data_IF_642987319762
#
_entry.id   IF_642987319762
#
_cell.length_a   1.000
_cell.length_b   1.000
_cell.length_c   1.000
_cell.angle_alpha   90.00
_cell.angle_beta   90.00
_cell.angle_gamma   90.00
#
_symmetry.space_group_name_H-M   'P 1'
#
loop_
_entity.id
_entity.type
_entity.pdbx_description
1 polymer ?
#
# COMPACT_ATOMS: atom_id res chain seq x y z
N UNK A 1 82.88 -3.50 5.17
CA UNK A 1 81.72 -4.25 4.52
C UNK A 1 81.21 -4.05 5.86
N UNK A 2 79.54 -3.21 5.68
CA UNK A 2 79.04 -2.72 6.90
C UNK A 2 77.21 -3.76 6.04
N UNK A 3 76.84 -4.22 7.13
CA UNK A 3 75.68 -5.43 6.45
C UNK A 3 74.39 -4.18 7.01
N UNK A 4 73.89 -3.86 6.00
CA UNK A 4 72.19 -3.20 6.33
C UNK A 4 71.68 -4.44 6.16
N UNK A 5 70.92 -5.18 7.51
CA UNK A 5 69.45 -5.56 7.73
C UNK A 5 68.34 -4.41 7.48
N UNK A 6 67.77 -5.02 6.39
CA UNK A 6 66.22 -4.35 6.61
C UNK A 6 65.24 -5.39 7.00
N UNK A 7 64.74 -4.77 8.16
CA UNK A 7 63.31 -5.20 8.54
C UNK A 7 62.77 -4.96 7.89
N UNK A 8 61.84 -6.16 6.96
CA UNK A 8 60.54 -5.80 6.70
C UNK A 8 59.43 -6.03 7.37
N UNK A 9 58.74 -4.91 8.00
CA UNK A 9 57.32 -4.91 8.99
C UNK A 9 56.46 -5.03 7.83
N UNK A 10 55.62 -6.75 8.68
CA UNK A 10 54.62 -6.82 7.58
C UNK A 10 53.58 -6.28 8.90
N UNK A 11 53.08 -5.24 8.20
CA UNK A 11 51.29 -4.64 8.51
C UNK A 11 50.68 -5.98 8.59
N UNK A 12 49.58 -6.58 9.91
CA UNK A 12 48.55 -7.09 9.12
C UNK A 12 47.23 -6.60 8.95
N UNK A 13 46.89 -6.57 7.76
CA UNK A 13 45.66 -6.72 7.82
C UNK A 13 44.65 -7.52 8.19
N UNK A 14 44.41 -6.01 8.88
CA UNK A 14 42.38 -6.12 9.52
C UNK A 14 41.97 -6.61 8.55
N UNK A 15 41.37 -7.95 8.34
CA UNK A 15 40.25 -8.38 7.82
C UNK A 15 39.29 -7.65 8.61
N UNK A 16 38.59 -6.45 7.66
CA UNK A 16 37.06 -5.93 8.73
C UNK A 16 35.80 -7.40 8.44
N UNK A 17 35.77 -8.25 9.65
CA UNK A 17 34.68 -8.53 9.31
C UNK A 17 33.54 -7.65 9.17
N UNK A 18 32.75 -8.10 7.81
CA UNK A 18 31.82 -7.40 7.70
C UNK A 18 30.83 -7.98 8.26
N UNK A 19 29.97 -7.32 9.45
CA UNK A 19 29.25 -7.61 9.86
C UNK A 19 27.97 -8.30 9.52
N UNK A 20 27.56 -8.90 9.48
CA UNK A 20 26.71 -10.16 9.05
C UNK A 20 25.35 -9.17 9.00
N UNK A 21 24.66 -8.69 7.67
CA UNK A 21 23.59 -7.98 7.27
C UNK A 21 22.43 -9.09 7.81
N UNK A 22 20.77 -8.65 8.67
CA UNK A 22 21.09 -7.08 9.89
C UNK A 22 21.71 -7.19 10.88
N UNK A 23 22.50 -6.37 11.24
CA UNK A 23 23.46 -6.16 12.72
C UNK A 23 22.87 -4.49 13.37
N UNK A 24 21.63 -4.41 13.31
CA UNK A 24 21.12 -2.95 13.89
C UNK A 24 19.75 -3.36 13.33
N UNK A 25 18.71 -2.54 13.71
CA UNK A 25 17.62 -1.79 13.57
C UNK A 25 17.40 -1.34 12.20
N UNK A 26 16.04 -2.03 11.16
CA UNK A 26 16.08 -1.94 9.86
C UNK A 26 14.43 -0.78 10.15
N UNK A 27 14.30 0.09 8.95
CA UNK A 27 13.12 1.27 8.81
C UNK A 27 12.59 0.75 7.67
N UNK A 28 10.98 0.30 8.32
CA UNK A 28 10.10 0.28 7.08
C UNK A 28 8.96 1.82 7.17
N UNK A 29 9.94 2.14 6.01
CA UNK A 29 8.99 3.44 5.50
C UNK A 29 7.18 3.00 4.95
N UNK A 30 6.14 3.60 5.24
CA UNK A 30 4.74 3.54 5.30
C UNK A 30 4.31 4.74 4.63
N UNK A 31 3.97 4.84 3.42
CA UNK A 31 3.64 6.05 2.89
C UNK A 31 2.40 6.59 3.53
N UNK A 32 1.74 6.36 4.46
CA UNK A 32 0.51 6.58 4.52
C UNK A 32 0.49 6.68 5.73
N UNK A 33 -0.52 7.65 6.84
CA UNK A 33 -0.56 7.87 8.44
C UNK A 33 -1.04 6.31 8.57
N UNK A 34 -1.11 6.30 9.94
CA UNK A 34 -1.28 5.13 10.66
C UNK A 34 -3.13 5.09 10.94
N UNK A 35 -3.28 3.77 11.08
CA UNK A 35 -4.64 3.18 11.29
C UNK A 35 -5.45 2.94 10.04
N UNK A 36 -4.93 2.54 9.46
CA UNK A 36 -5.36 2.60 7.75
C UNK A 36 -4.58 0.83 7.48
N UNK A 37 -4.62 0.09 6.29
CA UNK A 37 -4.83 -1.19 5.80
C UNK A 37 -3.39 -0.96 5.30
N UNK A 38 -2.52 -0.39 5.00
CA UNK A 38 -1.24 -0.56 4.79
C UNK A 38 -0.15 -0.20 6.05
N UNK A 39 -0.97 0.53 6.89
CA UNK A 39 -0.53 0.39 8.43
C UNK A 39 -0.52 -0.83 8.72
N UNK A 40 -1.94 -1.73 8.95
CA UNK A 40 -1.80 -2.59 9.74
C UNK A 40 -1.16 -4.36 9.07
N UNK A 41 -1.00 -3.94 8.29
CA UNK A 41 -0.63 -5.03 6.55
C UNK A 41 1.06 -4.66 7.18
N UNK A 42 1.88 -3.51 6.81
CA UNK A 42 3.00 -3.29 7.33
C UNK A 42 3.62 -3.62 8.74
N UNK A 43 2.72 -3.32 9.65
CA UNK A 43 3.09 -3.55 11.33
C UNK A 43 2.79 -5.63 11.34
N UNK A 44 2.13 -5.69 10.84
CA UNK A 44 1.62 -7.52 10.91
C UNK A 44 3.48 -8.11 9.98
N UNK A 45 3.47 -7.59 9.02
CA UNK A 45 4.93 -8.37 8.36
C UNK A 45 5.94 -7.55 8.75
N UNK A 46 6.39 -6.79 8.93
CA UNK A 46 7.63 -6.11 10.13
C UNK A 46 7.60 -6.96 11.39
N UNK A 47 6.94 -7.08 11.99
CA UNK A 47 7.21 -8.34 13.30
C UNK A 47 7.31 -9.42 12.88
N UNK A 48 7.03 -9.98 11.68
CA UNK A 48 7.88 -11.64 11.54
C UNK A 48 8.89 -11.44 10.84
N UNK A 49 9.05 -10.40 9.84
CA UNK A 49 10.37 -10.43 9.28
C UNK A 49 11.12 -10.14 10.41
N UNK A 50 10.84 -8.92 11.71
CA UNK A 50 12.27 -8.61 12.42
C UNK A 50 12.74 -10.21 13.74
N UNK A 51 11.39 -10.82 13.72
CA UNK A 51 11.54 -12.08 14.44
C UNK A 51 12.91 -13.03 14.10
N UNK A 52 12.02 -12.96 12.59
CA UNK A 52 13.29 -13.92 11.35
C UNK A 52 14.92 -13.46 11.04
N UNK A 53 14.62 -12.11 11.18
CA UNK A 53 16.05 -11.47 11.46
C UNK A 53 17.04 -11.20 12.64
N UNK A 54 16.24 -11.81 13.46
CA UNK A 54 16.82 -10.95 14.64
C UNK A 54 16.78 -9.41 14.99
N UNK A 55 16.63 -8.85 14.48
CA UNK A 55 16.70 -7.54 14.02
C UNK A 55 15.37 -6.87 14.03
N UNK A 56 14.91 -5.62 14.70
CA UNK A 56 13.80 -4.74 14.38
C UNK A 56 13.62 -4.35 13.19
N UNK A 57 12.92 -4.50 12.58
CA UNK A 57 12.15 -3.60 11.31
C UNK A 57 11.01 -2.49 11.73
N UNK A 58 11.50 -1.00 12.01
CA UNK A 58 10.61 -0.26 12.36
C UNK A 58 9.95 0.58 12.10
N UNK A 59 8.16 0.46 12.28
CA UNK A 59 7.36 1.03 11.01
C UNK A 59 7.26 2.95 11.39
N UNK A 60 7.55 3.43 10.45
CA UNK A 60 7.85 4.66 10.21
C UNK A 60 6.53 5.35 9.33
N UNK A 61 5.57 5.63 9.99
CA UNK A 61 4.82 6.56 8.79
C UNK A 61 4.99 7.72 8.35
N UNK A 62 4.94 8.31 6.92
CA UNK A 62 4.75 9.57 6.57
C UNK A 62 3.70 9.79 4.75
N UNK A 63 2.52 10.03 5.80
CA UNK A 63 1.71 10.09 4.73
C UNK A 63 1.41 11.81 3.71
N UNK A 64 2.42 12.15 3.80
CA UNK A 64 2.56 13.56 2.80
C UNK A 64 2.60 12.96 1.21
N UNK A 65 2.11 14.65 0.55
CA UNK A 65 2.00 14.64 -0.98
C UNK A 65 1.63 12.66 -1.06
N UNK A 66 0.68 12.44 -1.26
CA UNK A 66 0.05 10.81 -1.37
C UNK A 66 1.20 9.81 -1.66
N UNK A 67 2.32 9.86 -0.13
CA UNK A 67 3.08 9.23 -0.63
C UNK A 67 4.56 9.46 -0.95
N UNK A 68 4.46 10.41 -1.44
CA UNK A 68 5.62 11.23 -2.78
C UNK A 68 6.59 11.36 -1.76
N UNK A 69 6.78 11.52 -0.72
CA UNK A 69 7.85 12.16 0.76
C UNK A 69 8.38 10.85 0.85
N UNK A 70 7.51 9.79 1.28
CA UNK A 70 8.36 8.89 1.86
C UNK A 70 8.54 7.97 0.53
N UNK A 71 8.23 7.94 -0.28
CA UNK A 71 9.08 7.59 -1.39
C UNK A 71 10.29 8.54 -1.77
N UNK A 72 10.36 9.52 -1.72
CA UNK A 72 11.72 10.31 -2.09
C UNK A 72 12.35 9.98 -1.23
N UNK A 73 12.09 10.10 0.39
CA UNK A 73 12.74 9.46 1.88
C UNK A 73 13.22 7.71 1.23
N UNK A 74 12.88 6.96 0.50
CA UNK A 74 13.32 5.57 0.17
C UNK A 74 14.19 5.20 -0.59
N UNK A 75 13.75 6.47 -1.75
CA UNK A 75 15.09 6.43 -3.06
C UNK A 75 16.27 6.96 -2.53
N UNK A 76 16.23 7.75 -1.69
CA UNK A 76 17.22 8.63 -1.35
C UNK A 76 18.39 7.85 -0.20
N UNK A 77 17.51 6.85 0.35
CA UNK A 77 18.27 5.60 1.32
C UNK A 77 19.49 5.21 0.55
N UNK A 78 20.69 5.00 1.91
CA UNK A 78 21.57 4.29 1.17
C UNK A 78 20.93 2.74 0.83
N UNK A 79 21.72 2.11 -0.26
CA UNK A 79 21.28 1.05 -0.80
C UNK A 79 22.05 -0.27 0.29
N UNK A 80 21.85 -0.09 1.03
CA UNK A 80 22.59 -1.32 2.25
C UNK A 80 21.27 -2.13 3.22
N UNK A 81 20.22 -2.19 3.06
CA UNK A 81 18.92 -2.50 3.23
C UNK A 81 18.29 -2.18 4.58
N UNK A 82 18.93 -1.77 5.20
CA UNK A 82 18.40 -0.79 6.43
C UNK A 82 17.20 -0.30 5.80
N UNK A 83 16.75 0.14 5.00
CA UNK A 83 15.35 1.05 4.46
C UNK A 83 14.50 0.29 3.69
N UNK A 84 13.50 0.00 4.01
CA UNK A 84 12.55 -0.62 3.06
C UNK A 84 11.34 0.04 2.90
N UNK A 85 11.29 -0.06 1.82
CA UNK A 85 9.66 1.17 1.43
C UNK A 85 8.06 -0.24 1.44
N UNK A 86 7.04 0.43 2.03
CA UNK A 86 6.15 -0.71 2.14
C UNK A 86 5.09 0.06 0.43
N UNK A 87 5.74 -0.48 -0.66
CA UNK A 87 5.28 0.07 -1.59
C UNK A 87 3.40 -0.11 -2.01
N UNK A 88 3.10 0.50 -2.24
CA UNK A 88 1.29 0.40 -3.10
C UNK A 88 1.20 1.09 -4.22
N UNK A 89 -0.14 0.77 -4.68
CA UNK A 89 -0.49 1.27 -6.07
C UNK A 89 -0.30 2.93 -6.16
N UNK A 90 -0.59 3.57 -5.29
CA UNK A 90 -0.57 5.11 -5.13
C UNK A 90 0.73 6.00 -5.54
N UNK A 91 1.56 5.48 -4.76
CA UNK A 91 3.32 6.21 -4.58
C UNK A 91 4.08 5.67 -6.08
N UNK A 92 3.76 4.06 -6.01
CA UNK A 92 4.59 3.56 -6.98
C UNK A 92 4.20 3.47 -8.43
N UNK A 93 3.12 3.47 -8.88
CA UNK A 93 2.49 3.38 -10.05
C UNK A 93 1.27 4.35 -10.77
N UNK A 94 0.40 5.01 -10.08
CA UNK A 94 -0.33 6.07 -10.43
C UNK A 94 0.53 7.76 -10.06
N UNK A 95 0.87 8.16 -8.70
CA UNK A 95 1.87 9.39 -8.55
C UNK A 95 2.51 10.03 -10.22
N UNK A 96 3.11 9.19 -10.29
CA UNK A 96 4.36 9.84 -11.56
C UNK A 96 3.22 10.38 -12.78
N UNK A 97 2.13 9.77 -12.82
CA UNK A 97 1.20 9.86 -13.53
C UNK A 97 0.22 10.97 -13.46
N UNK A 98 -0.15 10.81 -12.06
CA UNK A 98 -1.29 11.44 -11.56
C UNK A 98 -0.49 13.46 -11.01
N UNK A 99 0.61 13.48 -10.75
CA UNK A 99 1.03 14.88 -9.64
C UNK A 99 2.21 15.18 -10.66
N UNK A 100 2.29 16.61 -11.16
CA UNK A 100 2.79 17.28 -12.12
C UNK A 100 4.82 17.53 -11.61
N UNK A 101 4.63 17.35 -10.33
CA UNK A 101 5.92 17.58 -9.98
C UNK A 101 6.72 16.02 -8.98
N UNK A 102 6.30 14.89 -9.75
CA UNK A 102 7.37 13.80 -9.01
C UNK A 102 8.43 14.26 -9.35
N UNK A 103 9.33 13.75 -8.64
CA UNK A 103 10.62 13.84 -8.42
C UNK A 103 11.61 12.38 -8.79
N UNK A 104 10.84 11.47 -8.26
CA UNK A 104 11.36 10.09 -8.15
C UNK A 104 10.40 9.32 -8.66
N UNK A 105 11.21 8.47 -10.33
CA UNK A 105 10.24 7.68 -11.12
C UNK A 105 10.55 6.00 -10.08
N UNK A 106 9.55 5.42 -10.04
CA UNK A 106 9.46 4.71 -8.70
C UNK A 106 10.03 3.16 -9.43
N UNK A 107 9.77 2.76 -10.74
CA UNK A 107 9.85 1.93 -11.48
C UNK A 107 11.68 1.70 -11.44
N UNK A 108 12.08 2.85 -11.22
CA UNK A 108 13.94 3.03 -11.89
C UNK A 108 14.73 3.25 -10.38
N UNK A 109 13.92 3.89 -8.94
CA UNK A 109 14.65 4.04 -8.11
C UNK A 109 14.63 2.94 -7.37
N UNK A 110 14.12 1.85 -7.24
CA UNK A 110 13.41 0.82 -6.40
C UNK A 110 13.98 -0.74 -7.03
N UNK A 111 14.45 -1.39 -6.11
CA UNK A 111 14.39 -3.17 -6.19
C UNK A 111 13.46 -3.19 -5.83
N UNK A 112 12.84 -4.40 -6.64
CA UNK A 112 11.22 -4.84 -5.65
C UNK A 112 11.73 -6.01 -4.69
N UNK A 113 11.30 -6.34 -4.15
CA UNK A 113 11.86 -7.63 -3.29
C UNK A 113 10.64 -8.64 -3.46
N UNK A 114 9.40 -8.83 -3.12
CA UNK A 114 8.14 -9.47 -3.33
C UNK A 114 7.36 -8.66 -2.89
N UNK A 115 5.71 -8.98 -3.75
CA UNK A 115 4.52 -8.47 -3.44
C UNK A 115 4.09 -9.60 -2.24
N UNK A 116 3.40 -8.68 -1.22
CA UNK A 116 3.18 -8.99 0.37
C UNK A 116 1.81 -10.23 0.15
N UNK A 117 0.78 -9.12 -0.23
CA UNK A 117 -0.82 -9.50 -0.55
C UNK A 117 -1.59 -8.06 -1.06
N UNK A 118 -2.74 -8.79 -1.63
CA UNK A 118 -3.19 -8.20 -2.37
C UNK A 118 -4.53 -8.03 -1.22
N UNK A 119 -5.78 -6.73 -2.02
CA UNK A 119 -7.01 -6.75 -0.60
C UNK A 119 -7.92 -6.23 -1.53
N UNK A 120 -9.54 -6.57 -1.18
CA UNK A 120 -10.47 -5.73 -1.94
C UNK A 120 -10.27 -4.46 -1.26
N UNK A 121 -11.48 -3.70 -1.60
CA UNK A 121 -11.83 -2.78 -1.05
C UNK A 121 -13.38 -3.06 -0.92
N UNK A 122 -13.87 -1.97 -0.23
CA UNK A 122 -15.31 -2.01 0.29
C UNK A 122 -15.89 -0.61 0.72
N UNK A 123 -16.87 -0.38 -0.19
CA UNK A 123 -17.56 0.82 -0.34
C UNK A 123 -18.92 0.86 1.37
N UNK A 124 -18.13 1.57 2.06
CA UNK A 124 -18.62 1.84 3.37
C UNK A 124 -19.61 3.53 3.75
N UNK A 125 -20.30 3.55 4.45
CA UNK A 125 -20.75 4.63 5.01
C UNK A 125 -21.18 4.99 6.21
N UNK A 126 -21.72 5.96 7.10
CA UNK A 126 -21.45 5.76 8.29
C UNK A 126 -22.85 5.23 8.82
N UNK A 127 -23.43 4.65 9.90
CA UNK A 127 -24.52 4.09 10.12
C UNK A 127 -25.81 4.49 10.19
N UNK A 128 -25.88 5.82 10.36
CA UNK A 128 -27.04 6.89 10.00
C UNK A 128 -26.89 7.39 9.18
N UNK A 129 -25.88 6.90 7.92
CA UNK A 129 -26.55 7.20 6.47
C UNK A 129 -27.80 6.63 6.02
N UNK A 130 -28.54 7.47 4.88
CA UNK A 130 -29.41 7.21 4.44
C UNK A 130 -29.54 6.14 3.79
N UNK A 131 -28.46 6.15 2.82
CA UNK A 131 -28.21 5.06 1.99
C UNK A 131 -27.68 3.45 2.90
N UNK A 132 -28.80 2.48 2.30
CA UNK A 132 -28.46 0.87 2.68
C UNK A 132 -28.24 0.19 1.81
N UNK A 133 -28.10 0.46 0.57
CA UNK A 133 -27.64 -0.48 -0.54
C UNK A 133 -26.58 0.27 -1.50
N UNK A 134 -25.86 -0.30 -2.16
CA UNK A 134 -25.26 0.63 -3.34
C UNK A 134 -25.72 1.75 -3.99
N UNK A 135 -26.79 0.75 -4.96
CA UNK A 135 -27.55 1.43 -5.42
C UNK A 135 -28.87 2.23 -5.08
N UNK A 136 -28.92 2.72 -3.96
CA UNK A 136 -29.84 3.83 -3.54
C UNK A 136 -28.14 5.17 -3.17
N UNK A 137 -26.73 4.81 -3.01
CA UNK A 137 -25.98 5.32 -3.07
C UNK A 137 -25.71 6.50 -4.55
N UNK A 138 -25.24 5.44 -5.74
CA UNK A 138 -25.23 5.53 -6.54
C UNK A 138 -26.74 6.82 -7.09
N UNK A 139 -28.05 6.10 -7.21
CA UNK A 139 -28.93 6.76 -7.35
C UNK A 139 -29.05 8.02 -6.85
N UNK A 140 -28.78 8.16 -5.69
CA UNK A 140 -28.97 9.48 -5.18
C UNK A 140 -27.99 10.61 -5.66
N UNK A 141 -26.39 10.25 -5.98
CA UNK A 141 -25.28 10.99 -6.72
C UNK A 141 -25.37 11.23 -7.73
N UNK A 142 -26.29 10.01 -8.47
CA UNK A 142 -26.85 10.74 -10.03
C UNK A 142 -27.20 11.83 -10.22
N UNK A 143 -28.34 11.95 -9.39
CA UNK A 143 -29.63 12.80 -9.02
C UNK A 143 -29.34 14.30 -8.62
N UNK A 144 -28.23 14.40 -7.85
CA UNK A 144 -27.33 15.40 -6.48
C UNK A 144 -26.13 15.32 -7.34
N UNK A 145 -25.93 15.32 -8.51
CA UNK A 145 -24.49 15.60 -8.76
C UNK A 145 -23.49 16.87 -8.09
N UNK A 146 -22.45 16.33 -7.77
CA UNK A 146 -21.59 17.30 -6.21
C UNK A 146 -21.65 17.34 -5.13
N UNK A 147 -23.34 16.54 -4.48
CA UNK A 147 -23.65 17.01 -3.58
C UNK A 147 -23.37 15.60 -2.54
N UNK A 148 -22.64 14.58 -2.96
CA UNK A 148 -22.15 13.88 -1.64
C UNK A 148 -20.19 13.93 -1.82
N UNK A 149 -19.81 13.69 -0.89
CA UNK A 149 -18.71 13.75 -0.88
C UNK A 149 -18.22 12.64 -0.07
N UNK A 150 -16.68 12.47 -0.48
CA UNK A 150 -15.94 11.02 0.02
C UNK A 150 -14.70 11.61 0.92
N UNK A 151 -14.60 10.37 1.60
CA UNK A 151 -13.07 10.67 2.21
C UNK A 151 -12.05 9.39 1.40
N UNK A 152 -10.34 9.70 1.12
CA UNK A 152 -9.59 8.63 0.71
C UNK A 152 -8.52 8.65 1.55
N UNK A 153 -7.78 7.47 1.19
CA UNK A 153 -6.15 8.04 2.27
C UNK A 153 -5.27 8.55 1.44
N UNK A 154 -6.09 9.78 0.25
CA UNK A 154 -4.67 10.99 -0.43
C UNK A 154 -5.31 10.43 -1.89
N UNK A 155 -4.78 11.60 -2.57
CA UNK A 155 -4.41 11.71 -4.03
C UNK A 155 -3.56 10.59 -4.46
N UNK A 156 -4.65 9.99 -5.48
CA UNK A 156 -3.83 8.63 -6.17
C UNK A 156 -4.09 7.62 -5.12
N UNK A 157 -4.36 7.09 -3.86
CA UNK A 157 -4.09 5.91 -3.14
C UNK A 157 -5.86 5.03 -3.73
N UNK A 158 -5.43 3.98 -3.41
CA UNK A 158 -6.49 2.84 -3.27
C UNK A 158 -7.56 3.31 -3.76
N UNK A 159 -8.34 4.38 -2.50
CA UNK A 159 -9.17 4.40 -2.19
C UNK A 159 -9.75 5.48 -3.13
N UNK A 160 -8.66 6.39 -3.49
CA UNK A 160 -9.73 7.84 -4.69
C UNK A 160 -9.88 6.94 -5.99
N UNK A 161 -8.95 5.82 -6.10
CA UNK A 161 -8.90 5.40 -7.89
C UNK A 161 -9.85 4.46 -7.80
N UNK A 162 -10.41 3.85 -6.72
CA UNK A 162 -11.75 2.94 -6.47
C UNK A 162 -12.69 3.60 -7.33
N UNK A 163 -12.94 5.17 -6.25
CA UNK A 163 -13.63 5.88 -6.22
C UNK A 163 -14.34 6.54 -7.32
N UNK A 164 -13.19 7.22 -7.80
CA UNK A 164 -13.08 7.81 -9.27
C UNK A 164 -13.74 6.45 -10.12
N UNK A 165 -13.31 5.01 -10.27
CA UNK A 165 -13.50 4.32 -11.60
C UNK A 165 -15.54 4.18 -10.93
N UNK A 166 -15.29 4.21 -9.91
CA UNK A 166 -16.99 3.44 -9.57
C UNK A 166 -17.77 5.06 -10.22
N UNK A 167 -17.39 6.06 -10.04
CA UNK A 167 -17.97 6.97 -10.10
C UNK A 167 -17.96 7.50 -11.88
N UNK A 168 -16.75 6.88 -12.45
CA UNK A 168 -16.87 6.81 -14.01
C UNK A 168 -17.78 5.82 -14.75
N UNK A 169 -17.94 4.73 -13.95
CA UNK A 169 -18.66 3.27 -14.24
C UNK A 169 -20.63 3.94 -14.15
N UNK A 170 -20.61 4.25 -13.13
CA UNK A 170 -21.74 4.79 -13.04
C UNK A 170 -22.51 5.81 -13.08
N UNK A 171 -21.76 6.71 -13.86
CA UNK A 171 -21.97 8.28 -14.11
C UNK A 171 -22.21 9.65 -13.09
N UNK A 172 -21.91 8.92 -11.77
CA UNK A 172 -21.94 9.55 -11.03
C UNK A 172 -21.18 10.76 -10.75
N UNK A 173 -20.93 12.33 -9.92
CA UNK A 173 -20.40 12.75 -9.69
C UNK A 173 -19.99 13.35 -7.69
N UNK A 174 -19.23 13.05 -7.39
CA UNK A 174 -19.23 13.34 -5.89
C UNK A 174 -17.82 14.20 -5.65
N UNK A 175 -17.70 14.95 -4.88
CA UNK A 175 -16.46 15.71 -4.02
C UNK A 175 -15.89 15.18 -3.12
N UNK A 176 -14.35 14.88 -3.52
CA UNK A 176 -13.39 14.62 -2.92
C UNK A 176 -12.86 14.97 -1.81
N UNK A 177 -12.57 14.26 -0.62
CA UNK A 177 -11.45 14.84 0.26
C UNK A 177 -10.88 14.05 0.40
N UNK A 178 -9.41 14.50 0.44
CA UNK A 178 -8.22 13.38 0.49
C UNK A 178 -7.78 13.66 1.96
N UNK A 179 -7.14 12.89 2.79
CA UNK A 179 -6.49 12.94 3.95
C UNK A 179 -5.20 12.51 3.55
N UNK A 180 -4.17 12.38 5.35
CA UNK A 180 -3.12 11.69 4.81
C UNK A 180 -2.91 10.35 4.84
N UNK A 181 -4.17 9.18 4.63
CA UNK A 181 -3.95 7.88 5.07
C UNK A 181 -5.93 7.52 5.32
N UNK A 182 -6.01 6.23 5.72
CA UNK A 182 -7.04 5.81 5.75
C UNK A 182 -8.04 6.43 6.62
N UNK A 183 -6.92 5.90 8.14
CA UNK A 183 -7.20 6.26 9.54
C UNK A 183 -8.08 7.59 9.55
N UNK A 184 -7.54 8.58 9.38
CA UNK A 184 -8.32 10.08 9.43
C UNK A 184 -9.17 9.92 8.76
N UNK A 185 -9.34 9.60 7.75
CA UNK A 185 -10.30 9.88 6.79
C UNK A 185 -12.06 8.80 7.49
N UNK A 186 -11.57 7.77 7.83
CA UNK A 186 -12.16 6.88 8.74
C UNK A 186 -12.73 7.62 10.24
N UNK A 187 -12.05 8.17 10.53
CA UNK A 187 -12.24 9.17 11.59
C UNK A 187 -13.30 9.80 11.09
N UNK A 188 -12.91 10.89 9.85
CA UNK A 188 -14.28 11.73 9.66
C UNK A 188 -15.39 11.70 9.32
N UNK A 189 -15.58 9.98 8.36
CA UNK A 189 -16.68 9.45 7.91
C UNK A 189 -17.47 9.08 9.42
N UNK A 190 -16.65 8.52 10.55
CA UNK A 190 -17.38 8.63 11.87
C UNK A 190 -18.12 9.36 12.51
N UNK A 191 -17.49 10.71 12.46
CA UNK A 191 -18.05 12.08 12.72
C UNK A 191 -19.15 12.60 11.49
N UNK A 192 -19.56 12.09 10.77
CA UNK A 192 -20.44 12.11 9.46
C UNK A 192 -19.82 13.48 8.90
N UNK A 193 -19.01 13.84 8.61
CA UNK A 193 -18.03 14.97 8.00
C UNK A 193 -18.01 14.20 6.15
N UNK A 194 -17.91 13.26 5.97
CA UNK A 194 -18.32 12.43 4.26
C UNK A 194 -18.92 11.63 4.72
N UNK A 195 -19.92 11.65 3.04
CA UNK A 195 -20.92 10.85 3.35
C UNK A 195 -20.78 9.46 2.68
N UNK A 196 -19.55 8.88 2.08
CA UNK A 196 -19.31 7.53 1.94
C UNK A 196 -17.57 7.74 1.80
N UNK A 197 -16.98 6.66 1.85
CA UNK A 197 -15.69 6.33 1.66
C UNK A 197 -15.64 4.61 1.23
N UNK A 198 -14.40 4.77 -0.06
CA UNK A 198 -14.32 3.24 -0.72
C UNK A 198 -12.71 3.61 0.12
N UNK A 199 -13.07 2.23 0.66
CA UNK A 199 -11.43 1.86 1.29
C UNK A 199 -11.11 0.11 1.74
N UNK A 200 -10.18 -0.03 1.72
CA UNK A 200 -9.43 -1.58 1.98
C UNK A 200 -10.52 -2.13 3.21
N UNK A 201 -10.78 -3.40 3.12
CA UNK A 201 -11.21 -4.18 3.71
C UNK A 201 -10.27 -4.16 5.28
N UNK A 202 -9.16 -4.48 5.39
CA UNK A 202 -8.25 -4.79 6.48
C UNK A 202 -8.43 -3.01 7.13
N UNK A 203 -8.77 -2.05 6.72
CA UNK A 203 -8.58 -0.67 7.29
C UNK A 203 -10.47 -0.46 8.00
N UNK A 204 -11.46 -1.58 7.55
CA UNK A 204 -12.47 -1.50 7.95
C UNK A 204 -12.93 -2.51 8.59
N UNK A 205 -12.51 -3.61 8.65
CA UNK A 205 -12.88 -4.90 9.09
C UNK A 205 -13.71 -4.89 10.39
N UNK A 206 -12.86 -4.20 11.65
CA UNK A 206 -13.02 -4.03 12.73
C UNK A 206 -14.49 -3.02 12.90
N UNK A 207 -14.47 -2.15 11.99
CA UNK A 207 -15.57 -1.19 12.11
C UNK A 207 -16.96 -1.60 11.73
N UNK A 208 -16.96 -2.26 10.51
CA UNK A 208 -18.20 -3.30 9.89
C UNK A 208 -18.70 -4.15 10.95
N UNK A 209 -17.89 -4.98 11.96
CA UNK A 209 -18.19 -6.04 13.10
C UNK A 209 -18.94 -5.49 14.11
N UNK A 210 -18.07 -4.14 14.18
CA UNK A 210 -18.70 -2.97 15.73
C UNK A 210 -19.99 -2.36 14.94
N UNK A 211 -20.25 -2.21 13.98
CA UNK A 211 -21.31 -1.34 13.49
C UNK A 211 -21.27 -0.09 13.24
N UNK A 212 -19.84 0.10 13.25
CA UNK A 212 -19.55 1.74 13.51
C UNK A 212 -19.48 2.36 11.75
N UNK A 213 -19.59 1.34 10.91
CA UNK A 213 -19.78 1.89 9.72
C UNK A 213 -20.75 0.64 9.01
N UNK A 214 -21.63 0.97 7.84
CA UNK A 214 -22.11 0.04 6.89
C UNK A 214 -21.57 -0.03 5.50
N UNK A 215 -20.93 -1.34 5.54
CA UNK A 215 -20.96 -1.97 4.11
C UNK A 215 -21.68 -2.12 3.30
N UNK A 216 -21.73 -1.42 2.15
CA UNK A 216 -22.82 -1.20 1.28
C UNK A 216 -22.47 -2.66 -0.59
N UNK A 217 -20.73 -2.42 -0.39
CA UNK A 217 -20.38 -3.37 -1.57
C UNK A 217 -19.14 -3.95 -1.08
N UNK A 218 -18.22 -4.92 -1.69
CA UNK A 218 -17.07 -5.22 -1.87
C UNK A 218 -16.80 -4.46 -3.52
N UNK A 219 -15.41 -4.52 -3.66
CA UNK A 219 -14.81 -4.37 -5.01
C UNK A 219 -14.27 -5.20 -5.36
N UNK A 220 -14.02 -6.34 -4.93
CA UNK A 220 -13.62 -7.63 -5.97
C UNK A 220 -14.61 -8.19 -6.88
N UNK A 221 -14.21 -9.10 -7.33
CA UNK A 221 -15.32 -9.79 -8.29
C UNK A 221 -16.65 -10.63 -7.87
N UNK A 222 -16.28 -10.75 -6.80
CA UNK A 222 -17.17 -11.57 -6.28
C UNK A 222 -17.18 -11.13 -4.45
N UNK A 223 -18.49 -11.61 -3.77
CA UNK A 223 -18.17 -10.98 -2.63
C UNK A 223 -17.21 -11.81 -1.91
N UNK A 224 -16.93 -11.14 -0.27
CA UNK A 224 -15.57 -11.11 0.16
C UNK A 224 -16.06 -12.35 1.25
N UNK A 225 -15.16 -13.22 1.25
CA UNK A 225 -15.43 -14.76 2.42
C UNK A 225 -15.88 -14.31 3.40
N UNK A 226 -15.35 -13.03 4.05
CA UNK A 226 -15.71 -12.40 5.32
C UNK A 226 -16.96 -11.44 5.29
N UNK A 227 -17.18 -11.27 4.79
CA UNK A 227 -18.63 -10.21 4.21
C UNK A 227 -19.48 -11.07 2.96
N UNK A 228 -20.44 -12.42 3.55
CA UNK A 228 -20.85 -13.29 2.69
C UNK A 228 -22.43 -12.39 2.52
N UNK A 229 -22.35 -11.62 3.32
CA UNK A 229 -24.05 -10.99 3.12
C UNK A 229 -24.02 -9.45 1.87
N UNK A 230 -22.45 -8.89 2.15
CA UNK A 230 -22.20 -7.91 0.96
C UNK A 230 -22.17 -8.28 -0.14
N UNK A 231 -23.23 -7.84 -1.41
CA UNK A 231 -22.70 -7.76 -2.74
C UNK A 231 -21.34 -7.50 -3.12
N UNK A 232 -20.86 -7.62 -4.22
CA UNK A 232 -19.91 -6.64 -4.97
C UNK A 232 -20.31 -6.11 -5.88
N UNK A 233 -19.25 -4.94 -6.32
CA UNK A 233 -20.00 -3.59 -6.85
C UNK A 233 -20.75 -4.50 -8.50
N UNK A 234 -19.72 -5.29 -8.61
CA UNK A 234 -20.45 -5.93 -9.95
C UNK A 234 -21.65 -6.78 -9.72
N UNK A 235 -21.87 -7.44 -8.83
CA UNK A 235 -23.44 -8.41 -8.48
C UNK A 235 -24.47 -7.22 -8.08
N UNK A 236 -23.81 -5.59 -7.77
CA UNK A 236 -25.13 -5.24 -7.64
C UNK A 236 -25.41 -3.91 -9.03
N UNK A 237 -24.81 -4.63 -10.33
CA UNK A 237 -25.14 -4.00 -11.26
C UNK A 237 -24.51 -3.65 -12.54
N UNK A 238 -22.87 -3.41 -12.00
CA UNK A 238 -21.68 -2.73 -13.06
C UNK A 238 -20.39 -3.85 -13.07
N UNK A 239 -20.74 -5.33 -13.89
CA UNK A 239 -20.27 -5.91 -13.75
C UNK A 239 -19.07 -6.41 -14.36
N UNK A 240 -18.33 -5.05 -15.21
CA UNK A 240 -16.98 -5.27 -15.23
C UNK A 240 -16.06 -4.30 -14.32
N UNK A 241 -16.69 -3.93 -13.19
CA UNK A 241 -16.33 -2.87 -12.10
C UNK A 241 -15.52 -4.58 -10.97
N UNK A 242 -14.20 -3.65 -11.40
CA UNK A 242 -13.01 -4.36 -9.63
C UNK A 242 -12.32 -2.94 -9.35
N UNK A 243 -12.16 -3.09 -8.25
CA UNK A 243 -10.86 -2.77 -7.87
C UNK A 243 -9.95 -3.46 -6.51
N UNK A 244 -8.73 -3.66 -6.85
CA UNK A 244 -8.24 -3.96 -5.82
C UNK A 244 -6.99 -3.31 -5.24
N UNK A 245 -6.32 -3.40 -4.32
CA UNK A 245 -5.14 -2.78 -3.31
C UNK A 245 -4.14 -3.89 -3.24
N UNK A 246 -2.81 -3.44 -3.04
CA UNK A 246 -1.81 -4.30 -3.28
C UNK A 246 -0.81 -3.84 -2.54
N UNK A 247 -0.04 -4.37 -1.72
CA UNK A 247 1.11 -4.02 -0.61
C UNK A 247 2.57 -4.98 -1.32
N UNK A 248 3.60 -4.35 -1.00
CA UNK A 248 4.87 -4.93 -1.28
C UNK A 248 5.72 -4.51 -0.93
N UNK A 249 7.20 -5.24 -0.76
CA UNK A 249 8.44 -4.49 -0.05
C UNK A 249 9.11 -4.00 -1.11
N UNK A 250 10.04 -2.64 -1.43
CA UNK A 250 10.63 -2.54 -2.39
C UNK A 250 11.86 -2.07 -1.34
N UNK A 251 13.24 -1.81 -2.07
CA UNK A 251 14.47 -1.36 -1.38
C UNK A 251 14.89 -0.17 -2.22
N UNK A 252 15.70 0.39 -1.98
CA UNK A 252 16.85 1.10 -2.76
C UNK A 252 17.29 0.72 -3.57
N UNK A 253 17.07 1.30 -5.23
CA UNK A 253 18.18 0.60 -6.31
C UNK A 253 19.42 0.59 -6.11
N UNK A 254 19.94 -0.45 -6.19
CA UNK A 254 21.20 -1.46 -6.52
C UNK A 254 21.79 -1.96 -4.80
N UNK A 255 20.86 -2.16 -3.92
CA UNK A 255 20.87 -2.99 -2.79
C UNK A 255 21.59 -3.80 -3.34
N UNK A 256 22.66 -4.83 -2.26
CA UNK A 256 23.51 -5.86 -2.52
C UNK A 256 22.58 -7.05 -2.55
N UNK A 257 22.80 -8.05 -3.59
CA UNK A 257 21.92 -9.20 -4.12
C UNK A 257 21.72 -10.18 -2.63
N UNK A 258 22.65 -10.51 -1.95
CA UNK A 258 22.86 -11.09 -0.48
C UNK A 258 21.59 -10.69 0.08
N UNK A 259 21.52 -9.16 0.67
CA UNK A 259 21.02 -8.24 0.95
C UNK A 259 19.56 -8.52 1.00
N UNK A 260 18.92 -7.96 -0.24
CA UNK A 260 17.67 -8.12 -1.16
C UNK A 260 17.20 -9.94 -1.50
N UNK A 261 18.13 -10.74 -1.18
CA UNK A 261 17.51 -12.45 -1.00
C UNK A 261 17.01 -12.42 0.33
N UNK A 262 18.10 -12.47 1.65
CA UNK A 262 17.45 -12.47 2.89
C UNK A 262 16.37 -11.84 3.20
N UNK A 263 15.94 -10.32 2.61
CA UNK A 263 14.84 -9.10 3.27
C UNK A 263 13.51 -10.07 2.59
N UNK A 264 13.85 -10.85 1.40
CA UNK A 264 12.86 -11.27 0.54
C UNK A 264 12.65 -12.71 1.06
N UNK A 265 13.55 -13.48 1.57
CA UNK A 265 13.09 -14.60 2.23
C UNK A 265 12.76 -14.41 3.57
N UNK A 266 13.19 -13.68 4.47
CA UNK A 266 12.44 -13.10 5.79
C UNK A 266 10.89 -13.18 5.60
N UNK A 267 10.14 -12.06 4.73
CA UNK A 267 8.83 -11.72 4.02
C UNK A 267 8.58 -12.74 3.64
N UNK A 268 8.68 -13.86 2.85
CA UNK A 268 8.09 -14.74 1.90
C UNK A 268 7.88 -15.85 3.17
N UNK A 269 8.15 -16.22 3.83
CA UNK A 269 8.30 -17.04 5.43
C UNK A 269 7.58 -16.13 6.19
N UNK A 270 7.61 -15.09 6.41
CA UNK A 270 7.19 -14.29 7.24
C UNK A 270 5.18 -14.82 7.02
N UNK A 271 5.09 -14.65 5.89
CA UNK A 271 3.39 -14.54 4.91
C UNK A 271 3.14 -15.95 4.74
N UNK A 272 4.01 -17.16 5.04
CA UNK A 272 3.57 -18.39 4.44
C UNK A 272 3.52 -19.13 6.00
N UNK A 273 4.02 -18.52 6.91
CA UNK A 273 3.99 -18.93 8.61
C UNK A 273 2.40 -19.29 8.51
N UNK A 274 1.88 -20.08 9.48
CA UNK A 274 0.53 -20.50 9.40
C UNK A 274 -0.24 -19.37 10.39
N UNK A 275 0.38 -18.54 10.91
CA UNK A 275 -0.14 -17.51 11.94
C UNK A 275 0.14 -16.19 11.32
N UNK A 276 0.36 -15.80 10.54
CA UNK A 276 0.74 -14.76 9.67
C UNK A 276 -0.06 -14.94 8.37
N UNK A 277 -0.21 -15.79 7.87
CA UNK A 277 -1.14 -16.12 6.93
C UNK A 277 -2.40 -15.91 6.91
N UNK A 278 -2.80 -16.98 8.03
CA UNK A 278 -4.53 -16.94 9.21
C UNK A 278 -4.71 -15.66 9.23
N UNK A 279 -4.03 -14.84 10.16
CA UNK A 279 -4.10 -13.30 9.93
C UNK A 279 -4.40 -12.37 8.95
N UNK A 280 -3.64 -12.34 7.68
CA UNK A 280 -3.90 -11.70 6.31
C UNK A 280 -5.32 -12.19 5.86
N UNK A 281 -5.52 -13.26 6.14
CA UNK A 281 -6.63 -13.68 5.39
C UNK A 281 -8.19 -13.53 5.92
N UNK A 282 -7.46 -13.72 7.32
CA UNK A 282 -8.89 -12.67 8.35
C UNK A 282 -9.20 -10.93 8.61
N UNK A 283 -8.04 -10.35 8.14
CA UNK A 283 -7.95 -9.26 7.87
C UNK A 283 -8.22 -9.20 6.27
N UNK A 284 -8.85 -10.20 5.13
CA UNK A 284 -9.02 -9.69 4.28
C UNK A 284 -8.14 -10.08 2.89
N UNK A 285 -6.65 -9.97 3.22
CA UNK A 285 -5.79 -9.54 2.61
C UNK A 285 -5.47 -10.96 1.82
N UNK A 286 -5.27 -11.65 0.79
CA UNK A 286 -4.74 -12.58 0.08
C UNK A 286 -2.64 -12.57 0.04
N UNK A 287 -2.21 -13.47 0.66
CA UNK A 287 -0.70 -13.34 0.65
C UNK A 287 -0.78 -13.88 -0.36
N UNK A 288 0.62 -13.28 -1.20
CA UNK A 288 1.49 -13.87 -2.52
C UNK A 288 2.29 -14.10 -2.09
N UNK A 289 3.54 -13.58 -2.31
CA UNK A 289 5.08 -13.81 -1.91
C UNK A 289 5.56 -14.33 -3.66
N UNK A 290 5.24 -13.30 -4.55
CA UNK A 290 5.98 -13.56 -5.15
C UNK A 290 7.52 -13.78 -6.12
N UNK A 291 7.97 -13.73 -7.17
CA UNK A 291 9.33 -13.06 -7.24
C UNK A 291 9.59 -12.18 -7.66
N UNK A 292 11.03 -11.47 -7.33
CA UNK A 292 10.92 -9.81 -7.52
C UNK A 292 10.34 -9.67 -9.12
N UNK A 293 10.84 -10.24 -10.25
CA UNK A 293 10.67 -10.12 -11.58
C UNK A 293 9.41 -10.08 -11.88
N UNK A 294 8.68 -10.94 -11.03
CA UNK A 294 7.11 -10.48 -11.33
C UNK A 294 6.40 -9.39 -10.74
N UNK A 295 7.06 -9.21 -9.37
CA UNK A 295 6.54 -8.33 -9.11
C UNK A 295 7.16 -6.54 -9.70
N UNK A 296 8.02 -6.57 -10.62
CA UNK A 296 7.92 -5.69 -10.99
C UNK A 296 7.39 -5.62 -12.47
N UNK A 297 7.46 -6.85 -13.43
CA UNK A 297 6.91 -6.72 -14.14
C UNK A 297 5.04 -6.27 -13.88
N UNK A 298 4.54 -6.68 -12.92
CA UNK A 298 3.13 -6.27 -12.09
C UNK A 298 3.36 -4.40 -12.25
N UNK A 299 4.38 -4.13 -11.49
CA UNK A 299 4.60 -2.56 -11.36
C UNK A 299 4.38 -1.97 -12.51
N UNK A 300 4.93 -2.36 -13.86
CA UNK A 300 5.19 -1.92 -14.98
C UNK A 300 3.78 -1.65 -15.69
N UNK A 301 2.82 -3.49 -15.81
CA UNK A 301 1.48 -3.45 -15.79
C UNK A 301 0.87 -2.18 -15.40
N UNK A 302 0.44 -1.92 -14.32
CA UNK A 302 -0.05 -1.00 -13.18
C UNK A 302 -0.16 0.01 -13.69
N UNK A 303 1.57 0.59 -14.37
CA UNK A 303 1.44 1.66 -14.29
C UNK A 303 1.36 2.14 -15.92
N UNK A 304 1.22 1.58 -16.46
CA UNK A 304 0.55 1.76 -17.88
C UNK A 304 -1.03 1.56 -18.29
N UNK A 305 -1.28 0.97 -17.67
CA UNK A 305 -2.86 0.72 -17.23
C UNK A 305 -3.47 2.15 -16.47
N UNK A 306 -3.13 2.60 -15.31
CA UNK A 306 -3.18 4.01 -14.99
C UNK A 306 -2.78 4.99 -15.56
N UNK A 307 -1.57 4.97 -16.29
CA UNK A 307 -1.52 6.15 -17.11
C UNK A 307 -2.56 6.61 -17.90
N UNK A 308 -3.38 5.98 -18.28
CA UNK A 308 -4.34 5.48 -19.45
C UNK A 308 -5.54 5.94 -19.04
N UNK A 309 -5.92 5.42 -17.58
CA UNK A 309 -7.20 5.75 -16.71
C UNK A 309 -7.18 7.24 -16.59
N UNK A 310 -5.93 8.19 -15.44
CA UNK A 310 -5.94 9.56 -15.47
C UNK A 310 -5.66 10.10 -16.63
N UNK A 311 -5.16 9.90 -17.48
CA UNK A 311 -5.41 10.73 -18.97
C UNK A 311 -7.10 11.00 -19.59
N UNK A 312 -7.65 9.98 -19.31
CA UNK A 312 -9.30 9.61 -19.68
C UNK A 312 -9.98 10.27 -18.66
N UNK A 313 -9.65 9.84 -17.58
CA UNK A 313 -10.19 11.08 -15.93
C UNK A 313 -9.76 12.61 -16.06
N UNK A 314 -8.61 12.76 -17.22
CA UNK A 314 -8.38 14.18 -16.85
C UNK A 314 -7.99 14.59 -15.51
N UNK A 315 -7.43 13.77 -14.81
CA UNK A 315 -7.08 13.76 -13.26
C UNK A 315 -5.58 14.89 -13.44
N UNK A 316 -5.45 15.54 -12.64
CA UNK A 316 -3.70 15.87 -12.25
C UNK A 316 -3.82 16.71 -11.07
N UNK A 317 -2.68 16.22 -10.34
CA UNK A 317 -2.72 17.05 -8.64
C UNK A 317 -1.19 17.88 -9.25
N UNK A 318 -1.53 19.16 -8.95
CA UNK A 318 -0.45 20.34 -9.03
C UNK A 318 0.86 20.14 -7.75
#
# INVERSE_FOLDING_TARGET
MIAAATASTCLPEFAHAQAAFPDRPMKLLVPYAAGGGTDAIARLVAQGVGERLGQSLVVENNGSAGGNLATAQAAAASPDGYTVLMANQGPMVVNPHLFKNVRVDPLTAFDPLTLISAAPLVVVVSPNSPHKTLAELVGHAQKNAGKLTYGSAGNGSASHLATVLLAQTTQFEAVHVPYRGAGPALTDLLAGNSDFMITTVPSVLGLIHGGKVRALAVTGKARAKLFPEVPSVAESGWADYEATAWYGFVVPKGTPKDVTAKLRQATVDTINSALIRERLENEGAEPIGNRPEEFAAMMEAESRRWAGIIKQARLAIN
#
